data_IF_339835551801
#
_entry.id   IF_339835551801
#
_cell.length_a   1.000
_cell.length_b   1.000
_cell.length_c   1.000
_cell.angle_alpha   90.00
_cell.angle_beta   90.00
_cell.angle_gamma   90.00
#
_symmetry.space_group_name_H-M   'P 1'
#
loop_
_entity.id
_entity.type
_entity.pdbx_description
1 polymer ?
#
# COMPACT_ATOMS: atom_id res chain seq x y z
N UNK A 1 -28.03 7.14 35.87
CA UNK A 1 -27.64 5.58 36.54
C UNK A 1 -27.91 4.51 35.55
N UNK A 2 -27.21 3.92 34.55
CA UNK A 2 -26.08 3.21 35.86
C UNK A 2 -24.46 3.39 34.75
N UNK A 3 -24.19 2.70 36.23
CA UNK A 3 -22.68 2.54 36.08
C UNK A 3 -22.01 1.83 35.43
N UNK A 4 -20.89 1.41 34.16
CA UNK A 4 -20.22 0.41 34.04
C UNK A 4 -19.23 0.87 33.10
N UNK A 5 -18.07 1.86 34.00
CA UNK A 5 -16.83 0.89 33.96
C UNK A 5 -16.41 0.08 33.34
N UNK A 6 -15.45 0.61 31.84
CA UNK A 6 -14.39 -0.18 30.83
C UNK A 6 -13.37 -0.09 32.15
N UNK A 7 -12.83 -1.13 32.20
CA UNK A 7 -11.32 -1.53 33.05
C UNK A 7 -10.48 -0.91 32.01
N UNK A 8 -9.73 0.13 32.59
CA UNK A 8 -8.69 0.73 32.00
C UNK A 8 -7.44 0.06 31.56
N UNK A 9 -7.15 0.22 30.24
CA UNK A 9 -5.97 -0.76 29.69
C UNK A 9 -5.12 0.09 30.36
N UNK A 10 -4.20 -0.19 30.96
CA UNK A 10 -2.89 0.41 31.48
C UNK A 10 -2.17 0.32 29.91
N UNK A 11 -2.35 1.45 29.45
CA UNK A 11 -1.26 1.60 28.51
C UNK A 11 0.14 2.31 29.24
N UNK A 12 0.78 1.46 29.36
CA UNK A 12 2.08 1.03 29.47
C UNK A 12 3.37 1.48 28.34
N UNK A 13 2.83 3.46 29.07
CA UNK A 13 4.10 3.92 27.90
C UNK A 13 5.60 3.93 28.56
N UNK A 14 6.41 2.50 27.77
CA UNK A 14 7.59 2.88 28.45
C UNK A 14 8.18 3.87 27.60
N UNK A 15 8.36 4.99 28.40
CA UNK A 15 9.14 6.51 28.37
C UNK A 15 10.27 6.33 28.74
N UNK A 16 10.87 5.91 27.68
CA UNK A 16 12.30 5.82 27.75
C UNK A 16 13.00 6.98 27.57
N UNK A 17 12.97 7.89 28.67
CA UNK A 17 13.70 9.21 28.75
C UNK A 17 15.05 8.86 28.35
N UNK A 18 15.31 9.59 27.46
CA UNK A 18 16.42 9.59 26.69
C UNK A 18 17.44 10.55 27.45
N UNK A 19 17.89 10.21 28.77
CA UNK A 19 18.72 11.04 29.49
C UNK A 19 20.32 10.82 28.79
N UNK A 20 19.98 12.11 27.86
CA UNK A 20 21.38 12.49 26.89
C UNK A 20 22.86 12.39 27.43
N UNK A 21 23.07 12.18 28.71
CA UNK A 21 24.38 11.87 29.32
C UNK A 21 24.55 10.96 29.98
N UNK A 22 23.49 9.74 29.68
CA UNK A 22 24.23 8.52 30.96
C UNK A 22 25.78 8.19 30.42
N UNK A 23 26.79 7.89 30.81
CA UNK A 23 27.89 7.09 30.46
C UNK A 23 27.76 6.27 30.05
N UNK A 24 27.52 5.41 28.53
CA UNK A 24 28.07 4.34 28.06
C UNK A 24 28.75 3.41 28.89
N UNK A 25 27.99 2.56 29.70
CA UNK A 25 28.24 1.72 30.37
C UNK A 25 29.82 1.00 30.18
N UNK A 26 30.93 1.29 30.82
CA UNK A 26 31.77 1.40 30.31
C UNK A 26 32.00 -0.41 30.17
N UNK A 27 31.64 -0.89 29.00
CA UNK A 27 31.59 -2.36 28.96
C UNK A 27 32.81 -2.80 29.08
N UNK A 28 33.33 -3.88 29.82
CA UNK A 28 34.42 -4.12 29.85
C UNK A 28 34.81 -5.42 28.90
N UNK A 29 34.84 -4.81 27.56
CA UNK A 29 35.32 -5.30 26.53
C UNK A 29 36.61 -5.96 26.92
N UNK A 30 37.10 -7.08 26.16
CA UNK A 30 38.21 -7.67 26.67
C UNK A 30 38.23 -8.43 28.53
N UNK A 31 37.41 -9.19 28.44
CA UNK A 31 37.98 -9.60 30.51
C UNK A 31 39.77 -9.99 30.34
N UNK A 32 40.37 -9.34 30.34
CA UNK A 32 41.56 -9.59 30.78
C UNK A 32 41.44 -9.71 32.24
N UNK A 33 41.18 -9.20 33.08
CA UNK A 33 40.37 -10.04 34.28
C UNK A 33 40.13 -11.60 34.43
N UNK A 34 39.10 -11.79 33.68
CA UNK A 34 38.99 -13.39 33.36
C UNK A 34 40.08 -14.08 33.33
N UNK A 35 41.24 -13.82 31.94
CA UNK A 35 42.33 -14.36 31.82
C UNK A 35 43.27 -14.46 32.62
N UNK A 36 43.62 -13.13 32.98
CA UNK A 36 44.50 -12.69 34.40
C UNK A 36 43.88 -13.32 35.35
N UNK A 37 43.25 -13.79 36.02
CA UNK A 37 42.30 -14.58 36.73
C UNK A 37 42.57 -16.46 36.62
N UNK A 38 42.08 -16.21 36.37
CA UNK A 38 42.34 -18.23 35.04
C UNK A 38 43.83 -18.12 34.94
N UNK A 39 44.68 -17.55 34.66
CA UNK A 39 46.15 -17.38 34.54
C UNK A 39 47.30 -17.63 35.91
N UNK A 40 46.27 -17.17 37.02
CA UNK A 40 47.38 -16.78 38.20
C UNK A 40 46.58 -17.86 38.96
N UNK A 41 45.31 -18.53 38.86
CA UNK A 41 44.68 -19.68 39.10
C UNK A 41 45.59 -21.23 38.56
N UNK A 42 46.12 -21.45 37.68
CA UNK A 42 46.87 -21.86 37.03
C UNK A 42 48.60 -22.51 37.62
N UNK A 43 49.30 -20.78 37.67
CA UNK A 43 49.90 -20.86 38.57
C UNK A 43 49.77 -21.09 40.00
N UNK A 44 49.06 -20.94 40.43
CA UNK A 44 48.64 -21.71 41.95
C UNK A 44 48.89 -22.87 42.06
N UNK A 45 47.83 -23.65 40.85
CA UNK A 45 47.07 -25.20 40.94
C UNK A 45 49.08 -25.72 40.44
N UNK A 46 49.58 -25.39 39.86
CA UNK A 46 50.70 -26.10 39.65
C UNK A 46 51.97 -25.94 40.84
N UNK A 47 52.00 -24.90 41.69
CA UNK A 47 52.92 -24.70 42.51
C UNK A 47 52.49 -25.26 43.99
N UNK A 48 50.92 -25.92 43.92
CA UNK A 48 50.46 -26.64 44.98
C UNK A 48 50.70 -27.93 44.93
N UNK A 49 50.79 -28.30 43.31
CA UNK A 49 50.81 -30.12 42.84
C UNK A 49 52.68 -30.34 42.89
N UNK A 50 53.10 -29.15 42.87
CA UNK A 50 54.49 -29.45 42.84
C UNK A 50 55.01 -29.49 44.38
N UNK A 51 53.87 -28.57 45.51
CA UNK A 51 54.61 -28.86 46.72
C UNK A 51 54.40 -29.97 47.25
N UNK A 52 52.79 -31.00 46.85
CA UNK A 52 52.28 -32.03 47.28
C UNK A 52 53.54 -32.73 46.65
N UNK A 53 54.19 -32.63 45.54
CA UNK A 53 54.90 -33.90 45.24
C UNK A 53 56.02 -33.98 45.31
N UNK A 54 56.75 -32.84 46.32
CA UNK A 54 58.14 -32.83 46.99
C UNK A 54 57.84 -32.90 48.31
N UNK A 55 56.88 -33.17 49.43
CA UNK A 55 56.43 -32.78 50.26
C UNK A 55 56.62 -34.03 51.35
N UNK A 56 57.29 -35.21 50.94
CA UNK A 56 57.81 -36.51 51.66
C UNK A 56 58.54 -36.10 52.47
N UNK A 57 58.49 -36.12 53.74
CA UNK A 57 59.31 -35.78 54.60
C UNK A 57 59.42 -34.20 55.36
N UNK A 58 58.78 -33.45 55.00
CA UNK A 58 58.99 -32.07 55.51
C UNK A 58 57.84 -32.09 56.80
N UNK A 59 58.27 -31.45 57.63
CA UNK A 59 57.34 -30.55 59.05
C UNK A 59 56.77 -29.54 58.36
N UNK A 60 56.11 -29.42 57.70
CA UNK A 60 55.18 -28.11 57.33
C UNK A 60 54.30 -28.42 57.66
N UNK A 61 53.34 -26.54 58.07
CA UNK A 61 52.40 -26.25 58.70
C UNK A 61 50.95 -27.09 58.02
N UNK A 62 51.39 -27.32 57.19
CA UNK A 62 49.86 -27.08 55.80
C UNK A 62 49.72 -28.78 55.81
N UNK A 63 48.13 -28.83 56.52
CA UNK A 63 47.82 -30.31 56.64
C UNK A 63 47.93 -31.30 55.15
N UNK A 64 47.91 -32.49 55.04
CA UNK A 64 48.24 -32.98 54.07
C UNK A 64 47.21 -32.92 53.19
N UNK A 65 45.99 -32.96 53.78
CA UNK A 65 44.62 -32.95 53.20
C UNK A 65 44.26 -32.02 52.39
N UNK A 66 44.96 -30.62 53.05
CA UNK A 66 44.42 -29.81 52.25
C UNK A 66 45.51 -29.05 51.30
N UNK A 67 46.48 -29.89 51.07
CA UNK A 67 47.34 -30.30 49.70
C UNK A 67 46.59 -31.11 48.49
N UNK A 68 45.99 -31.95 49.13
CA UNK A 68 45.54 -33.37 48.17
C UNK A 68 44.13 -32.46 47.61
N UNK A 69 43.50 -31.17 48.09
CA UNK A 69 41.98 -31.00 47.63
C UNK A 69 42.25 -29.72 47.14
N UNK A 70 43.45 -29.56 47.54
CA UNK A 70 43.58 -27.62 46.64
C UNK A 70 43.67 -27.77 44.58
N UNK A 71 44.34 -28.92 44.91
CA UNK A 71 44.31 -28.79 42.84
C UNK A 71 43.46 -29.38 42.05
N UNK A 72 42.47 -29.83 43.21
CA UNK A 72 40.53 -30.02 42.88
C UNK A 72 39.75 -29.04 42.65
N UNK A 73 39.82 -28.30 43.94
CA UNK A 73 39.30 -26.85 43.79
C UNK A 73 39.32 -25.85 42.90
N UNK A 74 40.80 -26.21 42.73
CA UNK A 74 41.49 -24.82 41.59
C UNK A 74 41.27 -25.13 40.33
N UNK A 75 40.95 -26.65 40.20
CA UNK A 75 40.78 -27.24 38.57
C UNK A 75 39.34 -26.64 38.60
N UNK A 76 38.23 -27.09 39.88
CA UNK A 76 36.57 -26.45 39.54
C UNK A 76 36.80 -25.02 39.29
N UNK A 77 37.54 -23.98 39.82
CA UNK A 77 37.35 -22.66 39.45
C UNK A 77 37.92 -22.34 38.50
N UNK A 78 38.44 -22.83 38.02
CA UNK A 78 39.36 -22.91 36.06
C UNK A 78 38.14 -23.17 35.36
N UNK A 79 37.44 -24.14 35.57
CA UNK A 79 36.41 -24.80 34.35
C UNK A 79 35.40 -23.72 34.70
N UNK A 80 34.61 -23.22 35.92
CA UNK A 80 33.58 -22.32 36.30
C UNK A 80 34.11 -20.87 35.52
N UNK A 81 35.28 -20.61 36.18
CA UNK A 81 35.93 -19.21 35.24
C UNK A 81 35.63 -19.37 33.67
N UNK A 82 35.60 -20.37 33.41
CA UNK A 82 36.19 -20.61 31.79
C UNK A 82 34.56 -20.52 30.83
N UNK A 83 33.56 -21.44 31.64
CA UNK A 83 32.62 -21.25 31.40
C UNK A 83 31.49 -19.96 31.24
N UNK A 84 31.60 -18.99 32.68
CA UNK A 84 31.16 -17.73 32.61
C UNK A 84 31.89 -16.79 31.42
N UNK A 85 32.88 -17.44 31.10
CA UNK A 85 34.13 -16.46 29.83
C UNK A 85 33.40 -16.42 28.52
N UNK A 86 32.59 -18.40 28.27
CA UNK A 86 31.67 -18.58 27.25
C UNK A 86 30.50 -17.80 27.32
N UNK A 87 29.67 -17.70 28.45
CA UNK A 87 28.41 -17.15 28.37
C UNK A 87 28.90 -16.02 28.12
N UNK A 88 29.55 -14.97 28.91
CA UNK A 88 29.30 -13.87 28.78
C UNK A 88 29.49 -13.22 27.16
N UNK A 89 30.47 -13.75 26.49
CA UNK A 89 30.62 -13.73 24.63
C UNK A 89 29.51 -14.35 23.91
N UNK A 90 28.78 -15.25 24.44
CA UNK A 90 27.30 -15.26 23.64
C UNK A 90 26.61 -14.47 24.11
N UNK A 91 26.59 -14.23 25.33
CA UNK A 91 25.44 -12.64 25.43
C UNK A 91 25.87 -11.45 24.58
N UNK A 92 26.97 -11.15 24.42
CA UNK A 92 27.37 -10.29 23.38
C UNK A 92 27.15 -10.24 22.91
N UNK A 93 27.34 -11.60 21.51
CA UNK A 93 26.94 -11.73 20.37
C UNK A 93 25.53 -11.73 20.31
N UNK A 94 24.38 -12.28 21.46
CA UNK A 94 23.47 -12.05 21.33
C UNK A 94 22.64 -10.32 21.18
N UNK A 95 23.00 -9.89 22.28
CA UNK A 95 23.22 -7.98 22.08
C UNK A 95 23.52 -7.20 21.12
N UNK A 96 24.54 -7.78 20.21
CA UNK A 96 25.04 -7.28 19.00
C UNK A 96 23.86 -7.63 18.35
N UNK A 97 23.26 -8.94 17.62
CA UNK A 97 22.41 -9.08 17.18
C UNK A 97 21.20 -8.50 17.19
N UNK A 98 20.47 -8.44 18.92
CA UNK A 98 19.79 -7.60 18.67
C UNK A 98 19.36 -6.16 18.48
N UNK A 99 20.46 -5.68 18.87
CA UNK A 99 20.77 -3.90 18.61
C UNK A 99 20.67 -4.11 16.86
N UNK A 100 21.36 -4.55 16.08
CA UNK A 100 20.95 -4.72 14.30
C UNK A 100 19.81 -5.19 14.06
N UNK A 101 18.94 -6.31 14.68
CA UNK A 101 17.49 -6.19 14.28
C UNK A 101 16.84 -4.88 14.98
N UNK A 102 17.00 -4.31 15.91
CA UNK A 102 16.12 -3.18 16.32
C UNK A 102 16.64 -2.04 15.22
N UNK A 103 17.62 -1.48 15.19
CA UNK A 103 18.09 -0.53 13.84
C UNK A 103 17.61 -1.04 12.43
N UNK A 104 18.04 -2.15 11.74
CA UNK A 104 16.96 -2.48 10.78
C UNK A 104 15.27 -2.06 10.99
N UNK A 105 14.74 -2.78 12.06
CA UNK A 105 13.47 -2.41 11.92
C UNK A 105 13.02 -1.04 12.12
N UNK A 106 13.80 -0.12 12.60
CA UNK A 106 13.95 1.41 12.97
C UNK A 106 14.00 1.93 11.32
N UNK A 107 14.73 1.13 10.69
CA UNK A 107 14.80 1.86 9.50
C UNK A 107 14.04 1.41 7.96
N UNK A 108 12.88 0.18 8.28
CA UNK A 108 12.14 -0.37 7.75
C UNK A 108 10.75 0.65 7.88
N UNK A 109 10.73 0.88 9.78
CA UNK A 109 9.61 1.47 10.02
C UNK A 109 9.71 3.30 9.09
N UNK A 110 10.57 3.76 9.28
CA UNK A 110 11.26 5.01 8.90
C UNK A 110 10.71 5.26 6.79
N UNK A 111 11.13 3.53 6.31
CA UNK A 111 11.01 3.66 4.92
C UNK A 111 9.23 3.53 4.94
N UNK A 112 8.83 2.87 5.27
CA UNK A 112 7.72 2.57 5.39
C UNK A 112 6.85 4.01 5.73
N UNK A 113 6.88 4.73 6.55
CA UNK A 113 6.59 6.25 7.08
C UNK A 113 6.19 7.22 5.77
N UNK A 114 7.47 7.11 5.45
CA UNK A 114 7.96 7.81 3.50
C UNK A 114 7.18 7.61 3.12
N UNK A 115 7.14 5.72 2.80
CA UNK A 115 5.84 5.98 1.78
C UNK A 115 4.17 6.11 2.43
N UNK A 116 4.26 6.08 3.05
CA UNK A 116 2.53 6.57 3.53
C UNK A 116 2.90 8.05 3.15
N UNK A 117 3.56 9.36 3.74
CA UNK A 117 3.85 10.06 3.44
C UNK A 117 3.51 10.71 2.23
N UNK A 118 4.36 9.97 0.91
CA UNK A 118 3.91 10.22 -0.11
C UNK A 118 2.91 9.52 -0.70
N UNK A 119 1.93 8.44 -0.38
CA UNK A 119 0.69 8.54 -1.02
C UNK A 119 -0.66 9.10 -0.55
N UNK A 120 -0.38 9.80 1.02
CA UNK A 120 -1.66 10.20 1.45
C UNK A 120 -2.21 11.57 0.87
N UNK A 121 -1.13 12.10 0.44
CA UNK A 121 -1.88 13.23 -0.91
C UNK A 121 -2.50 12.86 -1.81
N UNK A 122 -2.30 11.79 -2.03
CA UNK A 122 -2.80 11.18 -3.53
C UNK A 122 -4.50 10.56 -3.51
N UNK A 123 -4.55 9.99 -1.88
CA UNK A 123 -5.98 9.91 -1.86
C UNK A 123 -7.41 10.39 -2.20
N UNK A 124 -7.28 11.96 -1.74
CA UNK A 124 -8.63 12.76 -2.42
C UNK A 124 -8.59 12.87 -3.40
N UNK A 125 -7.42 12.65 -4.39
CA UNK A 125 -7.49 13.08 -6.01
C UNK A 125 -7.73 11.64 -6.30
N UNK A 126 -7.56 10.21 -6.15
CA UNK A 126 -8.30 9.25 -6.70
C UNK A 126 -9.66 8.74 -6.19
N UNK A 127 -10.11 9.53 -5.12
CA UNK A 127 -11.62 9.61 -5.03
C UNK A 127 -12.30 10.70 -5.58
N UNK A 128 -11.92 11.96 -6.09
CA UNK A 128 -12.24 13.09 -6.42
C UNK A 128 -12.35 12.12 -8.70
N UNK A 129 -11.26 11.59 -8.88
CA UNK A 129 -11.14 11.29 -9.87
C UNK A 129 -12.65 9.86 -10.59
N UNK A 130 -12.45 8.89 -9.31
CA UNK A 130 -13.55 7.66 -9.18
C UNK A 130 -15.26 8.20 -9.38
N UNK A 131 -15.02 9.41 -8.49
CA UNK A 131 -16.52 10.16 -8.84
C UNK A 131 -17.14 10.70 -10.03
N UNK A 132 -15.77 11.24 -10.64
CA UNK A 132 -15.90 11.43 -12.19
C UNK A 132 -16.26 10.62 -13.81
N UNK A 133 -15.55 9.79 -13.11
CA UNK A 133 -15.79 8.52 -14.13
C UNK A 133 -17.52 8.10 -13.97
N UNK A 134 -17.76 8.27 -12.51
CA UNK A 134 -19.36 7.17 -12.28
C UNK A 134 -20.68 8.26 -12.87
N UNK A 135 -19.91 9.59 -12.94
CA UNK A 135 -20.73 10.61 -13.56
C UNK A 135 -20.58 10.72 -15.01
N UNK A 136 -19.03 10.48 -15.59
CA UNK A 136 -19.40 10.21 -17.15
C UNK A 136 -20.10 9.22 -17.44
N UNK A 137 -20.19 7.81 -16.54
CA UNK A 137 -20.37 6.73 -17.17
C UNK A 137 -22.21 6.94 -17.16
N UNK A 138 -23.05 7.52 -16.17
CA UNK A 138 -24.58 8.26 -15.94
C UNK A 138 -24.49 8.78 -17.31
N UNK A 139 -23.90 9.95 -18.20
CA UNK A 139 -23.91 10.83 -19.01
C UNK A 139 -23.78 9.99 -20.30
N UNK A 140 -22.78 8.66 -20.26
CA UNK A 140 -22.96 7.84 -21.58
C UNK A 140 -24.52 6.90 -21.56
N UNK A 141 -24.63 6.51 -20.12
CA UNK A 141 -26.36 5.71 -20.50
C UNK A 141 -27.54 6.59 -21.02
N UNK A 142 -27.62 8.20 -20.62
CA UNK A 142 -28.17 9.12 -21.61
C UNK A 142 -28.54 9.29 -22.22
N UNK A 143 -26.95 9.23 -23.10
CA UNK A 143 -26.77 9.49 -24.32
C UNK A 143 -27.38 8.31 -25.53
N UNK A 144 -26.92 7.30 -24.93
CA UNK A 144 -27.47 6.02 -25.70
C UNK A 144 -28.56 5.84 -25.55
N UNK A 145 -29.65 6.01 -24.56
CA UNK A 145 -30.75 6.13 -24.77
C UNK A 145 -31.82 6.92 -25.48
N UNK A 146 -31.36 8.11 -25.55
CA UNK A 146 -31.62 9.36 -26.52
C UNK A 146 -31.54 9.20 -27.82
N UNK A 147 -30.08 8.62 -27.91
CA UNK A 147 -29.77 8.00 -29.28
C UNK A 147 -30.77 6.64 -30.12
N UNK A 148 -31.12 6.09 -29.17
CA UNK A 148 -31.91 4.61 -29.54
C UNK A 148 -33.49 5.29 -29.76
N UNK A 149 -33.98 6.66 -29.09
CA UNK A 149 -34.94 6.83 -29.41
C UNK A 149 -35.45 7.90 -30.73
N UNK A 150 -34.18 8.68 -30.98
CA UNK A 150 -33.83 9.56 -32.06
C UNK A 150 -34.08 8.49 -33.28
N UNK A 151 -33.23 7.32 -33.32
CA UNK A 151 -32.80 6.00 -34.19
C UNK A 151 -34.58 5.69 -34.39
N UNK A 152 -35.45 5.43 -33.54
CA UNK A 152 -36.56 5.02 -33.79
C UNK A 152 -37.63 6.35 -34.40
N UNK A 153 -37.52 7.44 -34.06
CA UNK A 153 -38.28 8.49 -34.83
C UNK A 153 -37.84 8.70 -35.70
N UNK A 154 -36.24 8.46 -36.33
CA UNK A 154 -35.95 8.29 -37.86
C UNK A 154 -37.01 7.33 -38.65
N UNK A 155 -36.80 6.48 -38.27
CA UNK A 155 -37.61 5.06 -38.75
C UNK A 155 -38.88 5.21 -39.05
N UNK A 156 -39.78 6.32 -38.04
CA UNK A 156 -41.05 6.75 -38.11
C UNK A 156 -41.10 7.44 -39.27
N UNK A 157 -40.41 8.35 -39.02
CA UNK A 157 -40.88 9.12 -40.26
C UNK A 157 -39.90 8.72 -41.51
N UNK A 158 -39.42 8.33 -41.84
CA UNK A 158 -39.22 7.32 -42.58
C UNK A 158 -40.31 6.49 -43.68
N UNK A 159 -40.81 6.04 -42.62
CA UNK A 159 -42.58 5.43 -42.46
C UNK A 159 -43.34 6.41 -43.61
N UNK A 160 -43.46 7.25 -42.47
CA UNK A 160 -44.75 8.68 -42.47
C UNK A 160 -44.07 8.91 -44.42
N UNK A 161 -42.93 9.22 -44.27
CA UNK A 161 -42.75 9.69 -45.92
C UNK A 161 -43.23 8.84 -46.96
N UNK A 162 -42.91 7.48 -47.21
CA UNK A 162 -43.14 6.34 -48.27
C UNK A 162 -45.05 6.66 -48.74
N UNK A 163 -45.25 6.78 -47.29
CA UNK A 163 -46.92 6.65 -47.08
C UNK A 163 -47.11 7.85 -47.94
N UNK A 164 -46.91 9.14 -47.48
CA UNK A 164 -47.10 10.33 -48.20
C UNK A 164 -46.47 10.35 -50.00
N UNK A 165 -45.41 10.04 -50.21
CA UNK A 165 -45.09 9.41 -51.49
C UNK A 165 -46.09 8.61 -52.40
N UNK A 166 -46.93 7.24 -51.55
CA UNK A 166 -47.68 6.30 -52.36
C UNK A 166 -48.62 7.58 -52.84
N UNK A 167 -49.35 7.81 -51.42
CA UNK A 167 -50.46 9.03 -51.53
C UNK A 167 -50.57 10.10 -53.03
N UNK A 168 -49.19 10.69 -52.92
CA UNK A 168 -48.72 11.66 -53.95
C UNK A 168 -48.74 10.97 -55.29
N UNK A 169 -48.52 9.79 -55.37
CA UNK A 169 -48.45 8.94 -56.59
C UNK A 169 -49.51 8.32 -57.13
N UNK A 170 -50.52 8.20 -56.45
CA UNK A 170 -51.95 8.10 -56.10
C UNK A 170 -53.29 9.08 -56.78
N UNK A 171 -53.20 10.55 -56.14
CA UNK A 171 -53.47 11.43 -56.76
C UNK A 171 -53.01 12.05 -57.80
N UNK A 172 -51.89 12.19 -58.28
CA UNK A 172 -51.42 12.23 -59.27
C UNK A 172 -51.80 11.52 -60.59
N UNK A 173 -51.97 10.07 -60.13
CA UNK A 173 -52.72 8.91 -61.13
C UNK A 173 -54.02 9.17 -61.30
N UNK A 174 -55.00 9.98 -60.82
CA UNK A 174 -56.40 10.76 -60.68
C UNK A 174 -56.34 11.72 -61.20
N UNK A 175 -55.38 12.66 -61.15
CA UNK A 175 -55.84 13.73 -61.89
C UNK A 175 -55.77 13.96 -63.23
N UNK A 176 -54.33 12.89 -63.51
CA UNK A 176 -53.71 12.60 -64.90
C UNK A 176 -55.69 12.00 -66.10
N UNK A 177 -56.20 11.02 -65.06
CA UNK A 177 -56.99 9.91 -65.68
C UNK A 177 -58.47 11.31 -65.58
N UNK A 178 -58.52 12.16 -64.52
CA UNK A 178 -59.40 12.83 -64.97
C UNK A 178 -59.01 14.18 -65.97
N UNK A 179 -57.69 14.64 -66.34
CA UNK A 179 -57.27 15.24 -67.10
C UNK A 179 -57.69 14.90 -68.61
N UNK A 180 -57.44 13.49 -68.74
CA UNK A 180 -57.86 12.65 -70.04
C UNK A 180 -59.34 12.67 -70.42
N UNK A 181 -60.21 12.08 -69.09
CA UNK A 181 -61.71 12.63 -69.43
C UNK A 181 -62.47 14.02 -69.78
N UNK A 182 -61.54 14.49 -69.02
CA UNK A 182 -62.04 16.21 -70.15
C UNK A 182 -61.86 16.59 -71.18
N UNK A 183 -60.40 16.21 -71.37
CA UNK A 183 -59.96 16.42 -73.10
C UNK A 183 -61.20 15.37 -73.75
N UNK A 184 -61.61 14.41 -73.52
CA UNK A 184 -62.23 13.87 -74.17
C UNK A 184 -64.04 14.19 -74.02
N UNK A 185 -64.57 14.72 -73.12
CA UNK A 185 -65.95 15.53 -73.04
C UNK A 185 -65.40 16.70 -73.94
N UNK A 186 -64.35 16.87 -74.62
CA UNK A 186 -64.46 18.48 -75.91
C UNK A 186 -64.25 19.82 -74.61
N UNK A 187 -63.99 20.05 -73.38
CA UNK A 187 -64.16 21.24 -72.72
C UNK A 187 -62.55 21.70 -72.57
N UNK A 188 -61.69 20.87 -73.41
CA UNK A 188 -60.29 21.56 -73.95
C UNK A 188 -60.25 22.54 -74.52
N UNK A 189 -60.80 23.22 -74.91
CA UNK A 189 -60.99 24.43 -75.41
C UNK A 189 -61.33 25.82 -74.54
N UNK A 190 -61.69 25.91 -73.30
CA UNK A 190 -62.05 26.36 -72.81
C UNK A 190 -61.60 27.44 -71.40
N UNK A 191 -60.28 26.79 -71.15
CA UNK A 191 -59.44 27.20 -70.16
C UNK A 191 -58.40 28.07 -70.22
N UNK A 192 -58.01 28.57 -71.41
CA UNK A 192 -56.57 28.92 -71.57
C UNK A 192 -56.45 30.15 -72.06
N UNK A 193 -57.54 31.13 -71.08
CA UNK A 193 -57.93 32.33 -70.68
C UNK A 193 -58.20 32.90 -69.71
N UNK A 194 -56.71 32.87 -68.58
CA UNK A 194 -56.60 33.75 -67.67
C UNK A 194 -55.18 33.51 -66.90
N UNK A 195 -54.49 34.17 -67.52
CA UNK A 195 -53.18 35.47 -66.06
C UNK A 195 -51.91 35.39 -66.80
N UNK A 196 -51.61 35.71 -67.53
CA UNK A 196 -50.61 36.38 -67.98
C UNK A 196 -49.93 37.32 -67.28
N UNK A 197 -49.67 36.89 -65.66
CA UNK A 197 -49.34 38.20 -65.08
C UNK A 197 -47.49 39.01 -64.86
N UNK A 198 -47.61 39.84 -65.85
CA UNK A 198 -46.43 40.17 -65.80
C UNK A 198 -46.29 41.01 -64.35
N UNK A 199 -45.09 40.90 -63.96
CA UNK A 199 -44.78 41.45 -62.84
C UNK A 199 -43.09 41.13 -62.52
N UNK A 200 -42.27 42.56 -63.25
CA UNK A 200 -41.10 42.03 -63.43
C UNK A 200 -40.70 43.25 -61.90
N UNK A 201 -40.44 42.50 -60.95
CA UNK A 201 -39.80 43.07 -59.89
C UNK A 201 -37.99 42.86 -59.57
N UNK A 202 -37.46 43.89 -60.49
CA UNK A 202 -36.10 44.16 -59.55
C UNK A 202 -36.18 44.59 -58.32
N UNK A 203 -35.04 43.92 -57.31
CA UNK A 203 -34.82 44.47 -56.29
C UNK A 203 -32.85 44.79 -56.30
N UNK A 204 -32.09 45.24 -56.70
CA UNK A 204 -31.08 45.63 -56.59
C UNK A 204 -30.74 46.44 -55.50
N UNK A 205 -29.55 45.98 -54.51
CA UNK A 205 -28.32 46.31 -53.44
C UNK A 205 -29.27 46.67 -52.17
N UNK A 206 -28.14 46.15 -50.86
CA UNK A 206 -28.42 46.61 -49.81
C UNK A 206 -27.74 45.29 -48.61
#
# INVERSE_FOLDING_TARGET
>A
MPSDTTPGLLDIHFEMGVDVDTPEPSYIGEDSRFSLLRANLRVIETLFRDIAARSFGSSASIPQETLRLLPSILRTLIQFISELQADNSQLHMSNARFQASQENRQAREQQMEGKVTIYRPLVPGLTKSKAHIGVLQGEIELIKGAKMQLEFKIDELRREMREVEQSYKSIKAQRDSLKAELEQLGFGAILDLSTEGSSKKRYRQG
#
